data_IF_117996164402
#
_entry.id   IF_117996164402
#
_cell.length_a   1.000
_cell.length_b   1.000
_cell.length_c   1.000
_cell.angle_alpha   90.00
_cell.angle_beta   90.00
_cell.angle_gamma   90.00
#
_symmetry.space_group_name_H-M   'P 1'
#
loop_
_entity.id
_entity.type
_entity.pdbx_description
1 polymer ?
#
# COMPACT_ATOMS: atom_id res chain seq x y z
N UNK A 1 22.94 5.68 -19.73
CA UNK A 1 22.77 4.30 -18.35
C UNK A 1 21.53 4.07 -17.91
N UNK A 2 21.12 3.33 -17.80
CA UNK A 2 19.38 3.08 -17.41
C UNK A 2 19.79 3.31 -15.97
N UNK A 3 18.34 3.78 -15.58
CA UNK A 3 18.41 4.32 -14.16
C UNK A 3 17.80 3.22 -13.34
N UNK A 4 17.98 2.59 -12.36
CA UNK A 4 17.19 1.62 -11.48
C UNK A 4 16.35 2.15 -10.54
N UNK A 5 15.01 1.06 -10.97
CA UNK A 5 13.80 1.90 -10.58
C UNK A 5 13.56 1.47 -8.90
N UNK A 6 12.78 1.95 -8.02
CA UNK A 6 12.64 1.67 -6.89
C UNK A 6 11.26 0.70 -7.41
N UNK A 7 11.33 -0.47 -6.01
CA UNK A 7 10.27 -1.14 -6.16
C UNK A 7 9.58 -0.71 -4.76
N UNK A 8 7.75 -1.00 -5.27
CA UNK A 8 7.19 -0.21 -3.79
C UNK A 8 6.15 -1.45 -3.85
N UNK A 9 5.45 -1.95 -2.20
CA UNK A 9 4.98 -2.56 -1.86
C UNK A 9 3.72 -1.98 -1.26
N UNK A 10 2.58 -1.87 -2.01
CA UNK A 10 1.49 -1.18 -1.23
C UNK A 10 0.97 -2.15 -0.39
N UNK A 11 -0.35 -1.21 0.30
CA UNK A 11 -1.39 -2.51 0.98
C UNK A 11 -1.26 -3.34 2.35
N UNK A 12 0.06 -3.10 2.64
CA UNK A 12 1.09 -4.11 4.03
C UNK A 12 -0.16 -2.89 5.02
N UNK A 13 -1.00 -3.80 6.21
CA UNK A 13 -1.74 -3.22 7.09
C UNK A 13 -3.08 -3.21 6.76
N UNK A 14 -3.24 -2.82 5.75
CA UNK A 14 -5.05 -2.14 5.06
C UNK A 14 -5.80 -3.81 5.10
N UNK A 15 -6.74 -3.38 6.27
CA UNK A 15 -7.83 -4.31 6.51
C UNK A 15 -8.57 -4.21 5.63
N UNK A 16 -8.81 -3.23 4.73
CA UNK A 16 -10.03 -2.44 4.02
C UNK A 16 -9.76 -3.55 2.50
N UNK A 17 -8.45 -4.10 2.44
CA UNK A 17 -8.12 -5.66 1.03
C UNK A 17 -9.65 -6.56 1.44
N UNK A 18 -9.29 -6.92 2.80
CA UNK A 18 -10.67 -8.36 3.19
C UNK A 18 -11.82 -7.78 2.58
N UNK A 19 -12.22 -6.99 2.68
CA UNK A 19 -13.58 -6.50 2.37
C UNK A 19 -14.10 -5.85 0.41
N UNK A 20 -12.86 -6.29 -0.48
CA UNK A 20 -12.73 -6.02 -1.74
C UNK A 20 -13.57 -7.63 -2.64
N UNK A 21 -14.36 -7.26 -3.48
CA UNK A 21 -15.23 -7.78 -3.95
C UNK A 21 -15.19 -8.14 -5.77
N UNK A 22 -14.92 -8.96 -5.74
CA UNK A 22 -14.93 -9.64 -7.18
C UNK A 22 -15.97 -10.49 -8.05
N UNK A 23 -16.45 -10.50 -9.15
CA UNK A 23 -17.23 -11.15 -9.82
C UNK A 23 -15.95 -12.94 -10.29
N UNK A 24 -17.40 -13.63 -10.39
CA UNK A 24 -16.88 -14.52 -10.97
C UNK A 24 -16.76 -13.86 -12.18
N UNK A 25 -15.43 -14.37 -12.86
CA UNK A 25 -14.86 -14.09 -14.49
C UNK A 25 -14.88 -15.36 -15.00
N UNK A 26 -15.43 -17.10 -14.79
CA UNK A 26 -15.42 -18.14 -15.38
C UNK A 26 -16.99 -18.71 -14.65
N UNK A 27 -17.61 -19.05 -15.60
CA UNK A 27 -18.69 -19.71 -15.32
C UNK A 27 -18.94 -21.12 -16.22
N UNK A 28 -19.00 -22.46 -15.04
CA UNK A 28 -19.16 -23.87 -15.75
C UNK A 28 -19.96 -24.27 -16.00
N UNK A 29 -20.35 -25.09 -17.46
CA UNK A 29 -21.32 -25.66 -17.54
C UNK A 29 -21.05 -27.20 -17.60
N UNK A 30 -20.99 -27.78 -16.72
CA UNK A 30 -20.52 -29.53 -17.12
C UNK A 30 -18.56 -29.38 -17.02
N UNK A 31 -18.19 -29.71 -17.54
CA UNK A 31 -16.52 -29.75 -18.13
C UNK A 31 -16.19 -28.37 -18.72
N UNK A 32 -17.15 -27.69 -19.10
CA UNK A 32 -16.82 -26.46 -19.58
C UNK A 32 -16.91 -25.27 -19.17
N UNK A 33 -15.64 -23.83 -18.81
CA UNK A 33 -15.62 -23.03 -18.57
C UNK A 33 -15.53 -22.16 -19.15
N UNK A 34 -16.58 -21.00 -19.32
CA UNK A 34 -16.58 -20.26 -20.22
C UNK A 34 -16.41 -18.85 -19.55
N UNK A 35 -15.90 -17.78 -19.92
CA UNK A 35 -15.39 -16.21 -19.66
C UNK A 35 -16.74 -16.01 -19.31
N UNK A 36 -16.83 -15.51 -18.15
CA UNK A 36 -18.11 -14.08 -17.46
C UNK A 36 -17.56 -13.42 -17.16
N UNK A 37 -18.06 -12.06 -17.44
CA UNK A 37 -17.73 -10.65 -17.11
C UNK A 37 -18.45 -9.84 -16.04
N UNK A 38 -18.44 -10.83 -15.03
CA UNK A 38 -18.91 -10.98 -13.23
C UNK A 38 -18.38 -9.78 -12.97
N UNK A 39 -17.24 -8.63 -12.84
CA UNK A 39 -16.67 -7.94 -12.52
C UNK A 39 -16.81 -6.61 -13.44
N UNK A 40 -17.84 -6.59 -14.58
CA UNK A 40 -18.37 -5.39 -14.85
C UNK A 40 -19.75 -4.62 -13.94
N UNK A 41 -19.37 -3.59 -14.26
CA UNK A 41 -20.05 -2.34 -13.55
C UNK A 41 -20.38 -3.07 -11.94
N UNK A 42 -21.95 -3.12 -11.64
CA UNK A 42 -22.47 -3.68 -10.64
C UNK A 42 -22.34 -5.23 -10.36
N UNK A 43 -22.69 -5.76 -11.11
CA UNK A 43 -22.57 -7.61 -11.12
C UNK A 43 -21.99 -8.00 -10.08
N UNK A 44 -20.75 -8.08 -9.94
CA UNK A 44 -19.37 -8.33 -8.30
C UNK A 44 -20.78 -7.89 -7.22
N UNK A 45 -21.52 -7.30 -7.06
CA UNK A 45 -21.86 -7.32 -5.98
C UNK A 45 -23.97 -7.81 -5.50
N UNK A 46 -23.84 -8.51 -6.96
CA UNK A 46 -25.00 -9.62 -7.09
C UNK A 46 -24.63 -10.60 -6.16
N UNK A 47 -25.55 -11.43 -4.87
CA UNK A 47 -24.89 -12.76 -4.52
C UNK A 47 -24.65 -13.86 -5.70
N UNK A 48 -25.37 -14.18 -6.22
CA UNK A 48 -24.44 -15.18 -7.02
C UNK A 48 -23.24 -15.12 -7.60
N UNK A 49 -22.82 -14.16 -7.91
CA UNK A 49 -21.80 -13.68 -8.63
C UNK A 49 -20.27 -13.04 -7.74
N UNK A 50 -21.23 -12.46 -6.79
CA UNK A 50 -20.01 -12.03 -5.68
C UNK A 50 -19.22 -13.25 -5.29
N UNK A 51 -17.62 -12.88 -4.75
CA UNK A 51 -16.57 -13.55 -4.60
C UNK A 51 -16.40 -11.75 -3.80
N UNK A 52 -15.79 -12.78 -2.60
CA UNK A 52 -14.57 -12.22 -1.64
C UNK A 52 -12.92 -12.66 -2.00
N UNK A 53 -12.33 -11.38 -1.67
CA UNK A 53 -11.22 -11.30 -2.51
C UNK A 53 -10.44 -12.48 -1.90
N UNK A 54 -9.51 -13.58 -1.88
CA UNK A 54 -8.71 -14.32 -1.22
C UNK A 54 -7.64 -13.78 -0.54
N UNK A 55 -7.56 -12.70 0.06
CA UNK A 55 -6.80 -11.72 0.32
C UNK A 55 -6.55 -11.62 1.94
N UNK A 56 -5.39 -12.09 2.60
CA UNK A 56 -5.03 -12.05 3.50
C UNK A 56 -3.13 -11.15 3.79
N UNK A 57 -3.33 -10.78 5.13
CA UNK A 57 -2.01 -10.18 5.44
C UNK A 57 -1.13 -10.96 4.84
N UNK A 58 0.32 -10.58 4.88
CA UNK A 58 1.39 -11.63 4.98
C UNK A 58 1.72 -11.74 6.11
N UNK A 59 1.98 -13.14 6.31
CA UNK A 59 2.89 -14.13 7.47
C UNK A 59 4.45 -13.56 7.48
N UNK A 60 4.89 -13.89 8.38
CA UNK A 60 6.09 -13.91 8.60
C UNK A 60 6.97 -14.51 7.97
N UNK A 61 6.61 -15.63 7.68
CA UNK A 61 7.29 -16.91 6.27
C UNK A 61 7.27 -16.20 5.36
N UNK A 62 6.08 -15.22 4.45
CA UNK A 62 6.37 -14.17 3.61
C UNK A 62 7.13 -13.45 3.41
N UNK A 63 7.34 -12.45 4.63
CA UNK A 63 8.29 -11.41 4.66
C UNK A 63 9.58 -12.27 4.45
N UNK A 64 9.80 -13.16 5.47
CA UNK A 64 10.77 -13.89 5.71
C UNK A 64 11.68 -14.41 4.02
N UNK A 65 10.65 -14.53 3.21
CA UNK A 65 10.85 -15.27 1.38
C UNK A 65 10.60 -14.36 1.14
N UNK A 66 10.44 -13.26 0.62
CA UNK A 66 10.25 -11.82 0.14
C UNK A 66 11.44 -10.73 0.75
N UNK A 67 12.25 -11.25 1.65
CA UNK A 67 13.41 -10.46 2.29
C UNK A 67 14.24 -11.47 1.51
N UNK A 68 14.44 -12.61 1.83
CA UNK A 68 15.27 -13.70 1.16
C UNK A 68 15.46 -12.75 -0.94
N UNK A 69 14.29 -13.00 -1.99
CA UNK A 69 14.50 -12.56 -2.64
C UNK A 69 14.99 -11.12 -3.00
N UNK A 70 14.85 -10.14 -2.29
CA UNK A 70 15.74 -8.72 -2.57
C UNK A 70 17.15 -9.24 -1.95
N UNK A 71 17.44 -9.34 -0.90
CA UNK A 71 18.74 -9.79 -0.70
C UNK A 71 19.67 -10.55 -1.91
N UNK A 72 18.82 -11.46 -2.22
CA UNK A 72 19.52 -12.76 -3.35
C UNK A 72 20.15 -11.32 -4.74
N UNK A 73 18.94 -10.61 -5.06
CA UNK A 73 19.12 -9.87 -5.84
C UNK A 73 20.25 -8.86 -5.53
N UNK A 74 20.89 -8.28 -4.59
CA UNK A 74 21.67 -7.04 -4.25
C UNK A 74 20.81 -5.95 -4.27
N UNK A 75 19.31 -6.09 -3.74
CA UNK A 75 17.89 -4.82 -3.94
C UNK A 75 17.73 -4.73 -2.84
N UNK A 76 16.85 -3.38 -2.36
CA UNK A 76 15.96 -3.08 -2.10
C UNK A 76 14.68 -2.62 -2.59
N UNK A 77 13.67 -2.68 -1.27
CA UNK A 77 12.62 -2.24 -1.37
C UNK A 77 11.62 -1.43 -0.66
N UNK A 78 10.82 0.13 -1.15
CA UNK A 78 10.00 0.48 -0.09
C UNK A 78 8.23 -0.76 0.11
N UNK A 79 8.53 0.05 1.24
CA UNK A 79 7.26 -1.13 1.94
C UNK A 79 6.33 -0.25 2.73
N UNK A 80 5.06 0.38 1.72
CA UNK A 80 3.95 1.13 2.24
C UNK A 80 3.08 0.48 3.34
N UNK A 81 3.51 0.74 4.54
CA UNK A 81 2.79 0.34 5.79
C UNK A 81 1.50 1.07 6.24
N UNK A 82 0.39 0.97 6.42
CA UNK A 82 -0.83 1.19 7.31
C UNK A 82 -0.50 1.02 8.43
N UNK A 83 -0.86 1.86 9.57
CA UNK A 83 -0.13 2.26 10.81
C UNK A 83 -1.29 1.42 12.07
N UNK A 84 -2.46 1.38 11.28
CA UNK A 84 -3.56 0.26 12.28
C UNK A 84 -4.48 -0.23 11.18
N UNK A 85 -4.30 -1.70 11.85
CA UNK A 85 -5.22 -2.52 11.26
C UNK A 85 -6.63 -2.03 12.07
N UNK A 86 -8.18 -2.05 11.04
CA UNK A 86 -9.00 -1.77 11.36
C UNK A 86 -10.16 -3.38 11.53
N UNK A 87 -10.31 -3.49 12.38
CA UNK A 87 -11.14 -4.52 12.94
C UNK A 87 -13.06 -4.58 12.47
N UNK A 88 -13.54 -5.63 12.72
CA UNK A 88 -15.05 -5.43 12.15
C UNK A 88 -16.28 -4.29 12.94
N UNK A 89 -15.90 -4.11 14.23
CA UNK A 89 -16.42 -3.97 15.02
C UNK A 89 -15.77 -2.10 14.85
N UNK A 90 -14.73 -1.74 14.37
CA UNK A 90 -14.73 -0.68 13.85
C UNK A 90 -12.99 -0.26 14.62
N UNK A 91 -12.90 -1.67 15.98
CA UNK A 91 -11.62 -1.15 16.74
C UNK A 91 -10.09 -1.13 15.96
N UNK A 92 -9.55 -0.44 16.41
CA UNK A 92 -8.37 0.09 15.51
C UNK A 92 -7.07 -0.36 16.31
N UNK A 93 -6.48 -1.07 15.78
CA UNK A 93 -4.89 -2.07 16.74
C UNK A 93 -3.53 -1.54 15.62
N UNK A 94 -2.73 -0.86 16.14
CA UNK A 94 -1.49 -0.95 15.52
C UNK A 94 -1.29 -1.86 15.21
N UNK A 95 -0.66 -1.91 13.71
CA UNK A 95 -0.35 -2.72 12.70
C UNK A 95 0.92 -3.87 13.47
N UNK A 96 1.76 -3.44 14.58
CA UNK A 96 3.20 -4.21 15.02
C UNK A 96 1.77 -4.97 16.41
N UNK A 97 1.21 -4.38 16.79
CA UNK A 97 0.33 -5.49 17.63
C UNK A 97 -0.59 -6.42 17.19
N UNK A 98 -1.34 -5.85 16.28
CA UNK A 98 -1.98 -6.93 14.90
C UNK A 98 -1.07 -8.07 14.68
N UNK A 99 0.03 -7.99 14.00
CA UNK A 99 0.59 -8.75 13.35
C UNK A 99 2.48 -8.75 13.66
N UNK A 100 2.33 -9.00 15.31
CA UNK A 100 3.63 -9.19 15.82
C UNK A 100 5.07 -9.77 15.21
N UNK A 101 4.71 -11.26 14.48
CA UNK A 101 5.67 -11.82 14.23
C UNK A 101 5.87 -11.50 12.61
N UNK A 102 5.21 -10.83 11.72
CA UNK A 102 5.21 -10.24 10.90
C UNK A 102 6.03 -8.74 10.58
N UNK A 103 5.38 -8.29 11.41
CA UNK A 103 6.62 -6.18 11.99
C UNK A 103 7.66 -6.99 12.55
N UNK A 104 7.98 -7.75 13.41
CA UNK A 104 9.36 -8.00 14.10
C UNK A 104 10.60 -8.56 12.36
N UNK A 105 9.92 -9.35 11.38
CA UNK A 105 10.72 -9.38 10.26
C UNK A 105 10.93 -8.53 9.35
N UNK A 106 9.83 -8.01 9.48
CA UNK A 106 9.83 -6.39 8.61
C UNK A 106 10.81 -5.54 8.82
N UNK A 107 10.58 -5.27 10.36
CA UNK A 107 11.69 -4.42 11.14
C UNK A 107 12.97 -4.71 10.98
N UNK A 108 13.59 -6.49 10.90
CA UNK A 108 15.00 -6.58 10.84
C UNK A 108 15.11 -5.89 9.18
N UNK A 109 14.17 -6.50 8.48
CA UNK A 109 14.62 -6.12 7.12
C UNK A 109 15.03 -4.52 7.25
N UNK A 110 14.47 -3.48 7.87
CA UNK A 110 14.40 -2.04 8.09
C UNK A 110 15.79 -2.10 7.94
N UNK A 111 16.09 -2.34 9.69
CA UNK A 111 17.76 -2.42 10.18
C UNK A 111 19.03 -2.88 8.78
N UNK A 112 18.51 -3.62 8.14
CA UNK A 112 19.76 -3.97 7.33
C UNK A 112 19.61 -3.58 6.01
N UNK A 113 18.76 -2.40 5.89
CA UNK A 113 18.76 -1.43 4.83
C UNK A 113 17.54 -2.28 3.22
N UNK A 114 17.69 -3.38 4.00
CA UNK A 114 16.66 -4.14 2.28
C UNK A 114 15.32 -3.47 2.31
N UNK A 115 14.73 -3.17 3.05
CA UNK A 115 12.96 -2.59 3.07
C UNK A 115 14.07 -0.71 3.48
N UNK A 116 12.98 -0.09 2.88
CA UNK A 116 12.39 1.26 3.50
C UNK A 116 11.24 1.21 3.78
N UNK A 117 10.69 1.56 4.93
CA UNK A 117 9.10 1.79 5.59
C UNK A 117 8.41 3.31 4.84
N UNK A 118 7.71 2.93 4.02
CA UNK A 118 6.82 4.22 4.21
C UNK A 118 5.54 4.28 4.78
N UNK A 119 5.03 5.88 4.69
CA UNK A 119 4.02 5.75 5.23
C UNK A 119 2.49 5.87 4.40
N UNK A 120 1.46 4.94 4.72
CA UNK A 120 0.67 4.13 3.65
C UNK A 120 -0.71 4.79 4.83
N UNK A 121 -0.77 5.94 5.58
CA UNK A 121 -1.98 6.36 6.05
C UNK A 121 -2.07 5.49 7.60
N UNK A 122 -3.05 5.97 8.04
CA UNK A 122 -3.30 5.05 9.36
C UNK A 122 -4.34 4.18 9.30
N UNK A 123 -5.31 4.33 8.66
CA UNK A 123 -6.51 3.07 8.50
C UNK A 123 -6.62 2.85 6.95
N UNK A 124 -6.51 3.44 6.12
CA UNK A 124 -6.56 3.03 4.47
C UNK A 124 -7.89 3.24 4.33
N UNK A 125 -8.87 3.30 5.00
CA UNK A 125 -10.27 3.89 5.17
C UNK A 125 -10.98 4.65 5.87
N UNK A 126 -11.74 5.06 5.53
CA UNK A 126 -12.74 6.09 6.14
C UNK A 126 -13.80 5.49 7.32
N UNK A 127 -13.27 5.79 8.67
CA UNK A 127 -13.97 5.66 9.70
C UNK A 127 -15.51 5.48 10.13
N UNK A 128 -16.08 6.63 9.63
CA UNK A 128 -17.16 6.63 9.92
C UNK A 128 -18.36 5.93 9.31
N UNK A 129 -18.75 4.75 9.37
CA UNK A 129 -19.80 4.22 9.16
C UNK A 129 -19.90 2.73 9.01
N UNK A 130 -18.87 2.22 9.06
CA UNK A 130 -18.19 0.64 8.30
C UNK A 130 -18.63 0.74 6.71
N UNK A 131 -18.94 1.69 6.17
CA UNK A 131 -19.39 1.98 4.93
C UNK A 131 -18.10 1.19 4.10
N UNK A 132 -17.27 0.75 4.59
CA UNK A 132 -15.98 -0.27 3.86
C UNK A 132 -16.68 -1.24 3.28
N UNK A 133 -17.74 -1.93 4.23
CA UNK A 133 -18.40 -3.01 3.72
C UNK A 133 -19.30 -2.85 2.95
N UNK A 134 -18.58 -3.80 1.39
CA UNK A 134 -19.55 -3.89 0.26
C UNK A 134 -21.02 -4.52 0.72
N UNK A 135 -21.84 -3.65 0.08
CA UNK A 135 -23.33 -3.68 -0.14
C UNK A 135 -23.78 -4.36 -1.48
N UNK A 136 -25.20 -4.58 -1.23
CA UNK A 136 -25.85 -5.17 -2.64
C UNK A 136 -25.74 -3.83 -3.26
N UNK A 137 -25.52 -3.77 -4.59
CA UNK A 137 -25.44 -2.56 -5.66
C UNK A 137 -25.27 -1.19 -5.75
N UNK A 138 -23.89 -0.80 -4.28
CA UNK A 138 -23.48 -0.29 -4.13
C UNK A 138 -21.74 -0.28 -4.23
N UNK A 139 -20.71 0.19 -4.68
CA UNK A 139 -19.41 0.37 -4.68
C UNK A 139 -18.86 0.77 -3.36
N UNK A 140 -18.37 0.12 -2.51
CA UNK A 140 -17.56 0.16 -1.51
C UNK A 140 -15.71 1.04 -1.67
N UNK A 141 -15.46 1.12 -3.30
CA UNK A 141 -14.27 1.46 -2.95
C UNK A 141 -13.56 2.88 -2.66
N UNK A 142 -14.63 3.80 -2.74
CA UNK A 142 -14.26 5.14 -2.16
C UNK A 142 -14.41 5.37 -0.72
N UNK A 143 -14.70 3.92 0.39
CA UNK A 143 -14.20 4.56 1.25
C UNK A 143 -12.95 3.18 1.91
N UNK A 144 -12.87 2.79 0.73
CA UNK A 144 -11.28 1.79 0.69
C UNK A 144 -10.03 3.02 1.09
N UNK A 145 -10.01 4.17 0.42
CA UNK A 145 -9.44 5.71 0.87
C UNK A 145 -9.58 6.47 1.85
N UNK A 146 -8.29 6.66 2.63
CA UNK A 146 -8.33 7.90 3.85
C UNK A 146 -8.98 9.22 3.43
N UNK A 147 -8.08 9.56 2.37
CA UNK A 147 -7.58 11.05 2.53
C UNK A 147 -8.63 11.63 1.63
N UNK A 148 -9.94 11.59 1.35
CA UNK A 148 -10.61 12.01 0.02
C UNK A 148 -10.69 13.64 0.51
N UNK A 149 -11.33 14.85 0.00
CA UNK A 149 -11.77 16.05 0.21
C UNK A 149 -13.08 16.24 1.25
N UNK A 150 -14.09 15.43 1.26
CA UNK A 150 -14.89 15.23 1.78
C UNK A 150 -15.02 14.60 3.19
N UNK A 151 -13.43 14.05 3.47
CA UNK A 151 -12.99 13.81 5.36
C UNK A 151 -12.60 14.90 6.03
N UNK A 152 -13.31 14.63 6.98
CA UNK A 152 -12.94 16.25 8.06
C UNK A 152 -11.47 16.41 8.00
N UNK A 153 -10.87 17.92 7.69
CA UNK A 153 -9.24 18.16 7.98
C UNK A 153 -8.74 17.23 8.75
N UNK A 154 -9.17 17.75 10.44
CA UNK A 154 -8.91 17.72 11.48
C UNK A 154 -8.65 15.93 11.63
N UNK A 155 -9.19 15.16 10.72
CA UNK A 155 -9.16 13.75 10.80
C UNK A 155 -7.96 13.68 9.53
N UNK A 156 -7.31 14.27 8.46
CA UNK A 156 -6.47 13.92 7.96
C UNK A 156 -5.01 13.92 8.74
N UNK A 157 -4.60 15.32 9.72
CA UNK A 157 -3.95 15.67 10.86
C UNK A 157 -3.76 14.92 11.37
N UNK A 158 -4.99 14.50 12.07
CA UNK A 158 -4.24 13.35 13.27
C UNK A 158 -4.14 11.77 12.70
N UNK A 159 -4.52 11.60 11.51
CA UNK A 159 -4.13 10.32 10.93
C UNK A 159 -2.89 10.19 10.41
N UNK A 160 -2.38 10.90 9.93
CA UNK A 160 -0.95 11.19 9.68
C UNK A 160 -0.01 11.35 10.77
N UNK A 161 -0.22 12.17 11.77
CA UNK A 161 0.39 12.04 13.17
C UNK A 161 0.47 10.65 13.58
N UNK A 162 -0.74 9.65 13.69
CA UNK A 162 -0.79 9.05 14.24
C UNK A 162 -0.19 7.72 13.48
N UNK A 163 -0.34 7.80 12.50
CA UNK A 163 0.58 6.51 11.42
C UNK A 163 2.41 7.01 11.36
N UNK A 164 2.47 8.19 11.53
CA UNK A 164 3.84 8.79 11.62
C UNK A 164 4.45 8.31 13.27
N UNK A 165 3.86 8.43 14.21
CA UNK A 165 3.98 8.40 15.32
C UNK A 165 4.15 6.58 15.44
N UNK A 166 3.50 5.56 15.40
CA UNK A 166 2.93 4.51 15.15
C UNK A 166 4.32 3.49 14.50
N UNK A 167 4.56 4.39 13.09
CA UNK A 167 6.04 3.61 12.59
C UNK A 167 7.07 3.85 12.92
N UNK A 168 7.68 5.04 13.13
CA UNK A 168 8.66 5.52 13.89
C UNK A 168 8.65 5.27 14.80
N UNK A 169 8.06 4.81 15.82
CA UNK A 169 8.36 4.09 17.77
C UNK A 169 8.74 2.84 17.59
N UNK A 170 7.96 1.98 16.10
CA UNK A 170 8.39 0.73 16.31
C UNK A 170 9.17 0.48 15.53
N UNK A 171 9.69 0.93 14.06
CA UNK A 171 10.84 0.48 12.97
C UNK A 171 11.70 1.08 14.30
N UNK A 172 11.84 2.03 15.22
CA UNK A 172 13.03 3.16 15.19
C UNK A 172 13.98 3.63 14.25
N UNK A 173 13.40 4.37 13.12
CA UNK A 173 14.02 5.10 12.15
C UNK A 173 13.18 5.82 11.77
N UNK A 174 13.58 7.12 11.46
CA UNK A 174 12.39 8.05 10.37
C UNK A 174 11.92 7.52 9.33
N UNK A 175 10.48 7.67 9.38
CA UNK A 175 9.93 7.66 7.88
C UNK A 175 9.36 9.00 7.15
N UNK A 176 10.00 8.59 5.90
CA UNK A 176 10.02 9.99 5.30
C UNK A 176 9.48 10.04 4.01
N UNK A 177 9.33 8.52 3.39
CA UNK A 177 8.13 8.85 2.23
C UNK A 177 6.77 8.52 2.54
N UNK A 178 5.59 9.06 1.45
CA UNK A 178 4.42 9.21 1.89
C UNK A 178 3.95 8.65 0.59
N UNK A 179 3.40 7.65 1.00
CA UNK A 179 2.43 6.75 0.10
C UNK A 179 0.76 6.60 0.43
N UNK A 180 0.18 8.03 -0.28
CA UNK A 180 -1.12 8.03 0.03
C UNK A 180 -2.49 6.76 -0.42
N UNK A 181 -3.06 6.63 0.72
CA UNK A 181 -4.13 5.40 0.33
C UNK A 181 -5.04 5.14 -1.29
N UNK A 182 -4.69 4.69 -1.72
CA UNK A 182 -5.27 4.24 -3.13
C UNK A 182 -5.48 6.13 -3.86
N UNK A 183 -3.94 6.21 -3.88
CA UNK A 183 -3.44 7.97 -4.60
C UNK A 183 -4.37 8.59 -4.38
N UNK A 184 -5.11 8.61 -2.84
CA UNK A 184 -5.92 10.07 -2.99
C UNK A 184 -5.52 10.66 -1.25
N UNK A 185 -5.58 12.39 -1.98
CA UNK A 185 -5.32 13.38 -1.03
C UNK A 185 -5.40 14.57 -1.65
N UNK A 186 -5.65 15.49 -0.68
CA UNK A 186 -6.08 17.15 -0.86
C UNK A 186 -4.47 17.79 -0.55
N UNK A 187 -4.48 18.93 -1.08
CA UNK A 187 -3.29 20.08 -0.83
C UNK A 187 -3.16 19.86 0.77
N UNK A 188 -4.10 19.97 2.00
CA UNK A 188 -4.06 19.89 2.97
C UNK A 188 -3.74 18.74 3.61
N UNK A 189 -3.56 17.53 2.80
CA UNK A 189 -3.09 16.33 3.71
C UNK A 189 -1.66 16.21 3.20
N UNK A 190 -1.34 16.73 2.31
CA UNK A 190 0.11 16.80 1.87
C UNK A 190 1.06 17.75 2.83
N UNK A 191 0.21 18.84 2.96
CA UNK A 191 1.01 20.02 4.18
C UNK A 191 1.36 19.45 5.54
N UNK A 192 0.41 18.29 5.87
CA UNK A 192 0.16 18.15 7.18
C UNK A 192 1.60 16.82 7.24
N UNK A 193 1.10 16.11 5.95
CA UNK A 193 2.02 15.24 5.85
C UNK A 193 3.85 15.30 6.14
N UNK A 194 3.98 16.41 5.30
CA UNK A 194 5.25 17.40 5.81
C UNK A 194 5.63 17.75 7.13
N UNK A 195 4.40 18.32 7.76
CA UNK A 195 4.57 18.65 8.79
C UNK A 195 4.83 17.33 9.89
N UNK A 196 4.54 16.13 9.53
CA UNK A 196 5.38 15.22 10.54
C UNK A 196 6.41 14.79 9.74
N UNK A 197 7.30 15.03 9.46
CA UNK A 197 8.61 14.92 8.71
C UNK A 197 8.54 13.49 8.04
N UNK A 198 7.48 13.62 7.15
CA UNK A 198 7.73 12.99 5.72
C UNK A 198 8.25 14.35 4.38
N UNK A 199 8.92 13.48 3.45
CA UNK A 199 9.47 14.66 2.22
C UNK A 199 9.90 13.95 1.17
N UNK A 200 9.02 12.78 0.74
CA UNK A 200 8.42 12.46 -0.18
C UNK A 200 7.50 11.73 -0.53
N UNK A 201 7.01 11.92 -2.01
CA UNK A 201 6.06 11.63 -2.40
C UNK A 201 5.60 10.76 -3.13
N UNK A 202 5.17 9.40 -3.39
CA UNK A 202 5.57 7.74 -4.46
C UNK A 202 3.42 8.00 -4.23
N UNK A 203 3.47 8.13 -5.24
CA UNK A 203 1.91 7.63 -5.87
C UNK A 203 1.71 7.93 -7.68
N UNK A 204 -0.07 7.82 -7.76
CA UNK A 204 0.23 7.99 -9.45
C UNK A 204 -0.26 9.13 -9.53
N UNK A 205 0.64 9.89 -10.22
CA UNK A 205 0.49 11.53 -11.13
C UNK A 205 0.89 12.40 -10.23
N UNK A 206 2.10 11.39 -9.72
CA UNK A 206 3.07 12.98 -8.46
C UNK A 206 3.80 13.87 -9.57
N UNK A 207 3.72 13.13 -10.43
CA UNK A 207 4.82 14.37 -11.48
C UNK A 207 3.94 15.31 -12.45
N UNK A 208 2.02 15.71 -11.75
CA UNK A 208 1.39 16.48 -11.83
C UNK A 208 1.34 17.92 -10.88
N UNK A 209 2.19 17.14 -9.92
CA UNK A 209 2.13 18.25 -8.73
C UNK A 209 3.50 19.15 -8.81
N UNK A 210 2.92 20.76 -8.59
CA UNK A 210 3.60 21.28 -8.62
C UNK A 210 5.00 21.56 -7.22
N UNK A 211 5.90 22.34 -6.93
CA UNK A 211 6.86 22.31 -5.99
C UNK A 211 6.06 22.67 -4.45
N UNK A 212 4.85 23.00 -4.67
CA UNK A 212 4.21 23.72 -3.59
C UNK A 212 3.25 22.73 -2.76
N UNK A 213 4.16 21.62 -3.08
CA UNK A 213 3.00 20.68 -2.36
C UNK A 213 3.54 20.12 -1.04
N UNK A 214 4.81 20.74 -0.63
CA UNK A 214 5.20 20.71 0.77
C UNK A 214 6.08 19.01 0.60
N UNK A 215 5.87 18.51 -0.43
CA UNK A 215 6.70 16.93 -0.54
C UNK A 215 7.28 16.61 -1.63
N UNK A 216 8.54 16.49 -1.77
CA UNK A 216 9.03 16.43 -3.37
C UNK A 216 7.96 14.71 -3.68
N UNK A 217 7.55 15.47 -4.93
CA UNK A 217 7.31 13.95 -5.70
C UNK A 217 8.09 13.19 -6.25
N UNK A 218 8.31 11.92 -6.55
CA UNK A 218 8.88 10.63 -6.95
C UNK A 218 8.58 10.31 -8.34
N UNK A 219 8.84 10.54 -9.63
CA UNK A 219 8.39 9.98 -10.88
C UNK A 219 7.42 8.57 -10.78
N UNK A 220 6.32 8.98 -11.54
CA UNK A 220 5.80 7.46 -11.55
C UNK A 220 6.47 6.39 -12.85
N UNK A 221 7.17 6.81 -13.45
CA UNK A 221 7.97 6.23 -14.74
C UNK A 221 9.05 5.36 -13.87
N UNK A 222 9.54 5.94 -12.89
CA UNK A 222 10.75 5.24 -11.84
C UNK A 222 10.27 4.14 -10.93
N UNK A 223 8.96 4.42 -10.57
CA UNK A 223 8.35 3.20 -9.55
C UNK A 223 7.52 2.18 -10.17
N UNK A 224 8.28 0.79 -9.77
CA UNK A 224 7.35 -0.63 -9.96
C UNK A 224 6.19 -0.37 -8.52
N UNK A 225 5.49 -0.13 -8.79
CA UNK A 225 4.40 -0.70 -7.95
C UNK A 225 3.53 -2.00 -7.73
N UNK A 226 3.66 -2.42 -6.76
CA UNK A 226 3.00 -3.60 -6.67
C UNK A 226 1.89 -3.59 -5.40
N UNK A 227 1.09 -4.85 -4.92
CA UNK A 227 0.55 -4.89 -3.85
C UNK A 227 0.55 -5.68 -2.99
N UNK A 228 0.76 -6.31 -2.00
CA UNK A 228 0.98 -7.88 -1.24
C UNK A 228 -0.05 -8.54 -1.06
N UNK A 229 -1.27 -7.97 -2.19
CA UNK A 229 -2.09 -9.29 -2.23
C UNK A 229 -1.84 -10.12 -3.93
N UNK A 230 -0.85 -9.25 -4.49
CA UNK A 230 -0.41 -10.11 -5.65
C UNK A 230 0.69 -10.78 -5.46
N UNK A 231 1.53 -10.75 -4.21
CA UNK A 231 2.07 -11.86 -4.14
C UNK A 231 1.16 -13.21 -3.05
N UNK A 232 0.36 -12.92 -2.10
CA UNK A 232 -0.33 -13.64 -1.45
C UNK A 232 -1.44 -14.35 -3.08
N UNK A 233 -1.63 -13.80 -3.74
CA UNK A 233 -2.58 -14.78 -5.18
C UNK A 233 -1.85 -15.43 -5.94
N UNK A 234 -0.60 -14.72 -6.34
CA UNK A 234 0.71 -15.59 -6.70
C UNK A 234 1.54 -16.31 -7.01
N UNK A 235 1.84 -16.23 -5.50
CA UNK A 235 2.81 -17.02 -4.79
C UNK A 235 4.55 -16.10 -5.13
N UNK A 236 5.07 -16.44 -4.64
CA UNK A 236 6.75 -16.00 -4.08
C UNK A 236 7.34 -16.20 -5.31
N UNK A 237 7.26 -17.30 -6.53
CA UNK A 237 7.78 -17.16 -7.28
C UNK A 237 7.45 -16.14 -8.44
N UNK A 238 6.34 -15.27 -8.50
CA UNK A 238 6.08 -14.80 -9.05
C UNK A 238 6.59 -13.27 -9.23
N UNK A 239 6.81 -13.10 -7.71
CA UNK A 239 7.75 -12.45 -6.85
C UNK A 239 9.58 -12.29 -7.41
N UNK A 240 9.95 -13.05 -7.51
CA UNK A 240 10.86 -13.79 -8.16
C UNK A 240 11.43 -13.16 -9.54
N UNK A 241 10.11 -13.66 -10.12
CA UNK A 241 10.38 -13.56 -11.62
C UNK A 241 10.27 -11.95 -11.81
N UNK A 242 9.40 -11.78 -10.97
CA UNK A 242 9.23 -10.01 -11.25
C UNK A 242 11.08 -9.15 -11.01
N UNK A 243 11.78 -9.47 -10.10
CA UNK A 243 12.95 -9.48 -10.00
C UNK A 243 14.41 -10.05 -10.54
N UNK A 244 13.80 -10.84 -11.64
CA UNK A 244 14.92 -11.58 -12.19
C UNK A 244 16.31 -10.65 -12.66
N UNK A 245 15.55 -9.89 -13.84
CA UNK A 245 16.43 -9.59 -14.62
C UNK A 245 16.43 -7.76 -14.66
N UNK A 246 16.59 -7.34 -13.35
CA UNK A 246 16.58 -5.66 -13.21
C UNK A 246 16.86 -5.41 -11.45
N UNK A 247 17.68 -4.96 -11.17
CA UNK A 247 18.19 -4.43 -9.81
C UNK A 247 16.44 -3.51 -9.60
N UNK A 248 16.26 -3.73 -8.17
CA UNK A 248 15.56 -2.40 -8.04
C UNK A 248 15.78 -1.62 -6.51
N UNK A 249 15.51 -0.56 -6.23
CA UNK A 249 16.23 0.00 -5.20
C UNK A 249 14.95 0.84 -4.22
N UNK A 250 14.96 1.40 -3.15
CA UNK A 250 14.06 2.35 -2.55
C UNK A 250 13.53 3.50 -3.33
N UNK A 251 12.34 4.12 -3.03
CA UNK A 251 11.40 5.58 -3.23
C UNK A 251 12.53 6.24 -2.90
N UNK A 252 12.70 6.23 -1.55
CA UNK A 252 13.50 7.36 -1.00
C UNK A 252 15.27 7.50 -1.64
N UNK A 253 15.44 5.90 -2.49
CA UNK A 253 16.60 5.99 -3.05
C UNK A 253 17.03 7.10 -4.14
N UNK A 254 15.71 6.71 -4.92
CA UNK A 254 15.38 7.69 -6.22
C UNK A 254 15.25 9.06 -6.28
N UNK A 255 14.66 8.78 -5.12
CA UNK A 255 14.47 10.63 -4.25
C UNK A 255 15.65 11.28 -4.37
N UNK A 256 16.01 10.85 -3.85
CA UNK A 256 18.29 11.58 -3.44
C UNK A 256 19.23 11.68 -4.79
N UNK A 257 19.11 10.49 -5.47
CA UNK A 257 19.39 10.44 -6.68
C UNK A 257 18.88 12.06 -7.46
N UNK A 258 17.57 12.15 -7.73
CA UNK A 258 16.86 12.96 -8.85
C UNK A 258 17.76 14.42 -7.69
N UNK A 259 17.35 14.27 -6.44
CA UNK A 259 17.97 15.41 -5.96
C UNK A 259 19.17 16.08 -6.05
N UNK A 260 20.14 14.98 -6.54
CA UNK A 260 21.83 15.11 -6.72
C UNK A 260 22.18 15.81 -8.13
N UNK A 261 21.01 14.85 -9.36
CA UNK A 261 21.41 15.47 -10.65
C UNK A 261 20.51 16.95 -10.84
N UNK A 262 19.75 17.58 -9.85
CA UNK A 262 19.21 18.94 -9.87
C UNK A 262 19.95 20.33 -9.44
N UNK A 263 20.81 20.10 -8.95
CA UNK A 263 22.32 20.82 -8.30
C UNK A 263 23.11 20.30 -8.93
#
# INVERSE_FOLDING_TARGET
MTTVPALRLDDVGAASKLHEVYGVTRVGLGPWRMPFPGNWLFLKYVPPIKRWAPYRELSAADWESILRVVERRASAMTVAVTAAWVERDGTLVPYPKMFPAAARVLREGARRGVVEIANHGYTHCVLDSRRYLPRLFSGNRRYHREFYAWVPEATHREHLRRSQDILENFFGMSVVTFVPPGNVFTRLTLEYAASTGLRYLSCLGADRLGPEAGLTPVPEADVVAIHDRDIVVRGIQWFEDLMRDKPVTTVHAVAQRLRASAG
#
